data_IF_666413911645
#
_entry.id   IF_666413911645
#
_cell.length_a   1.000
_cell.length_b   1.000
_cell.length_c   1.000
_cell.angle_alpha   90.00
_cell.angle_beta   90.00
_cell.angle_gamma   90.00
#
_symmetry.space_group_name_H-M   'P 1'
#
loop_
_entity.id
_entity.type
_entity.pdbx_description
1 polymer ?
#
# COMPACT_ATOMS: atom_id res chain seq x y z
N UNK A 1 38.85 -46.14 47.81
CA UNK A 1 38.72 -45.95 46.62
C UNK A 1 37.09 -46.07 46.44
N UNK A 2 37.32 -44.41 45.30
CA UNK A 2 35.44 -44.08 45.45
C UNK A 2 36.26 -43.46 43.71
N UNK A 3 35.32 -43.65 42.65
CA UNK A 3 35.73 -43.30 41.21
C UNK A 3 35.39 -41.66 40.51
N UNK A 4 36.23 -41.17 40.38
CA UNK A 4 36.18 -39.62 39.74
C UNK A 4 35.20 -39.48 38.39
N UNK A 5 34.40 -38.98 38.85
CA UNK A 5 33.73 -38.72 37.52
C UNK A 5 33.46 -37.41 36.62
N UNK A 6 34.34 -38.04 35.66
CA UNK A 6 34.98 -37.42 34.88
C UNK A 6 33.49 -36.38 33.43
N UNK A 7 33.59 -35.59 33.53
CA UNK A 7 32.68 -34.53 33.19
C UNK A 7 33.13 -33.92 31.92
N UNK A 8 33.21 -34.42 30.69
CA UNK A 8 33.43 -34.60 29.42
C UNK A 8 32.58 -33.01 28.85
N UNK A 9 33.73 -31.88 29.12
CA UNK A 9 32.54 -30.71 28.17
C UNK A 9 33.01 -30.55 27.11
N UNK A 10 31.95 -31.01 26.05
CA UNK A 10 32.07 -30.96 24.56
C UNK A 10 32.21 -29.17 24.22
N UNK A 11 32.66 -28.33 23.91
CA UNK A 11 32.33 -27.57 23.22
C UNK A 11 32.32 -26.95 21.70
N UNK A 12 31.11 -27.45 21.43
CA UNK A 12 30.40 -26.99 20.18
C UNK A 12 30.75 -25.25 19.51
N UNK A 13 31.74 -25.59 19.06
CA UNK A 13 32.76 -24.35 18.12
C UNK A 13 31.03 -23.97 17.11
N UNK A 14 29.86 -23.79 17.25
CA UNK A 14 28.77 -23.12 16.29
C UNK A 14 29.65 -21.90 15.82
N UNK A 15 30.46 -22.11 14.02
CA UNK A 15 30.88 -20.92 13.60
C UNK A 15 29.79 -19.75 12.83
N UNK A 16 29.58 -19.05 13.93
CA UNK A 16 28.35 -18.08 13.25
C UNK A 16 29.14 -17.33 11.69
N UNK A 17 28.55 -18.04 10.57
CA UNK A 17 28.70 -17.31 9.17
C UNK A 17 27.98 -15.39 9.62
N UNK A 18 28.28 -14.82 10.06
CA UNK A 18 27.24 -13.51 9.88
C UNK A 18 27.38 -13.40 7.99
N UNK A 19 26.30 -13.63 7.54
CA UNK A 19 26.36 -13.18 6.27
C UNK A 19 25.91 -11.43 6.60
N UNK A 20 26.84 -10.81 5.97
CA UNK A 20 27.12 -9.72 5.72
C UNK A 20 26.19 -9.37 4.09
N UNK A 21 24.80 -9.29 4.52
CA UNK A 21 24.32 -8.83 3.17
C UNK A 21 24.70 -7.69 3.47
N UNK A 22 25.32 -7.07 1.89
CA UNK A 22 25.85 -5.42 1.48
C UNK A 22 24.19 -5.20 0.96
N UNK A 23 23.33 -4.80 2.14
CA UNK A 23 22.38 -4.36 1.66
C UNK A 23 22.42 -2.75 0.50
N UNK A 24 22.27 -3.37 -0.76
CA UNK A 24 21.95 -2.53 -1.82
C UNK A 24 21.44 -0.81 -1.24
N UNK A 25 22.34 0.32 -1.63
CA UNK A 25 21.91 1.72 -0.79
C UNK A 25 20.35 1.85 -1.73
N UNK A 26 20.34 1.28 -2.21
CA UNK A 26 18.89 1.77 -3.76
C UNK A 26 18.05 0.61 -3.27
N UNK A 27 17.78 -0.44 -2.11
CA UNK A 27 16.89 -1.24 -1.95
C UNK A 27 16.46 -0.50 -0.42
N UNK A 28 15.07 -1.30 -0.11
CA UNK A 28 14.75 -1.10 1.26
C UNK A 28 14.10 -2.29 1.46
N UNK A 29 14.20 -3.11 1.86
CA UNK A 29 13.57 -4.47 2.07
C UNK A 29 12.17 -4.58 2.98
N UNK A 30 11.29 -4.88 2.64
CA UNK A 30 9.74 -5.05 3.19
C UNK A 30 9.73 -6.46 3.59
N UNK A 31 9.06 -6.73 4.72
CA UNK A 31 8.02 -7.92 5.39
C UNK A 31 6.37 -7.75 4.34
N UNK A 32 6.02 -8.72 3.65
CA UNK A 32 5.00 -8.71 2.87
C UNK A 32 4.42 -9.50 4.08
N UNK A 33 3.28 -9.02 4.97
CA UNK A 33 2.22 -9.26 5.92
C UNK A 33 1.35 -10.37 4.74
N UNK A 34 0.73 -11.26 6.00
CA UNK A 34 -0.47 -12.40 5.88
C UNK A 34 -1.52 -11.51 5.23
N UNK A 35 -1.64 -10.62 5.62
CA UNK A 35 -2.86 -9.32 5.28
C UNK A 35 -2.58 -8.76 4.11
N UNK A 36 -1.64 -9.06 3.30
CA UNK A 36 -0.98 -8.07 1.69
C UNK A 36 -0.39 -6.94 1.81
N UNK A 37 -0.26 -6.53 2.98
CA UNK A 37 0.32 -5.08 3.49
C UNK A 37 1.92 -5.05 3.18
N UNK A 38 2.39 -4.46 2.56
CA UNK A 38 3.80 -4.15 2.80
C UNK A 38 4.47 -3.48 4.00
N UNK A 39 5.16 -4.33 4.89
CA UNK A 39 5.80 -3.60 5.87
C UNK A 39 6.92 -3.15 6.23
N UNK A 40 7.33 -1.81 5.96
CA UNK A 40 8.99 -1.29 5.91
C UNK A 40 9.35 -0.56 7.22
N UNK A 41 10.35 -0.24 7.42
CA UNK A 41 11.38 0.58 8.39
C UNK A 41 11.22 1.74 7.83
N UNK A 42 11.46 3.29 8.03
CA UNK A 42 11.80 4.34 8.11
C UNK A 42 11.90 5.01 9.61
N UNK A 43 12.57 5.87 9.19
CA UNK A 43 13.10 6.99 10.58
C UNK A 43 12.92 8.44 10.22
N UNK A 44 11.90 8.88 11.51
CA UNK A 44 11.86 10.46 11.78
C UNK A 44 11.96 10.95 12.89
N UNK A 45 13.20 11.82 12.61
CA UNK A 45 13.43 12.60 14.06
C UNK A 45 14.57 11.75 14.56
N UNK A 46 14.73 10.76 14.05
CA UNK A 46 15.73 9.96 14.70
C UNK A 46 15.25 8.41 14.78
N UNK A 47 13.84 8.43 15.42
CA UNK A 47 13.24 7.53 15.76
C UNK A 47 12.68 6.65 14.45
N UNK A 48 12.94 4.94 14.82
CA UNK A 48 12.82 4.49 13.77
C UNK A 48 11.43 3.58 14.12
N UNK A 49 10.44 3.64 13.30
CA UNK A 49 9.39 3.18 13.10
C UNK A 49 9.17 1.79 12.04
N UNK A 50 7.77 0.65 12.55
CA UNK A 50 7.69 -0.19 11.25
C UNK A 50 6.14 0.85 10.89
N UNK A 51 6.28 0.89 9.09
CA UNK A 51 5.07 1.54 8.73
C UNK A 51 4.59 0.69 7.66
N UNK A 52 3.46 0.41 7.41
CA UNK A 52 2.58 0.22 5.91
C UNK A 52 2.78 1.43 4.66
N UNK A 53 3.46 0.77 3.59
CA UNK A 53 3.76 1.33 2.29
C UNK A 53 2.29 1.60 1.58
N UNK A 54 1.82 2.49 2.06
CA UNK A 54 0.47 2.39 0.96
C UNK A 54 -0.12 3.61 0.02
N UNK A 55 0.37 2.85 -1.48
CA UNK A 55 0.15 3.84 -2.45
C UNK A 55 -1.43 4.57 -2.66
N UNK A 56 -2.60 3.67 -1.84
CA UNK A 56 -3.48 4.70 -1.61
C UNK A 56 -4.00 5.60 -1.07
N UNK A 57 -2.87 5.69 0.54
CA UNK A 57 -3.81 6.32 1.77
C UNK A 57 -4.16 7.94 1.44
N UNK A 58 -3.22 8.26 0.54
CA UNK A 58 -3.55 9.75 -0.25
C UNK A 58 -1.89 11.04 0.77
N UNK A 59 -2.26 10.61 2.08
CA UNK A 59 -1.14 11.15 3.16
C UNK A 59 -0.44 10.39 3.77
N UNK A 60 0.60 10.85 4.45
CA UNK A 60 1.45 9.92 5.06
C UNK A 60 1.07 10.22 6.48
N UNK A 61 0.63 9.10 7.40
CA UNK A 61 0.05 9.06 8.41
C UNK A 61 0.30 8.65 9.59
N UNK A 62 1.11 9.12 10.46
CA UNK A 62 1.56 8.14 11.98
C UNK A 62 0.33 7.84 12.65
N UNK A 63 0.52 6.43 13.94
CA UNK A 63 -0.62 6.42 15.10
C UNK A 63 0.36 7.64 15.95
N UNK A 64 -0.53 8.02 17.19
CA UNK A 64 -0.50 9.21 18.57
C UNK A 64 0.86 8.41 19.10
N UNK A 65 1.04 7.40 19.59
CA UNK A 65 2.19 6.91 20.21
C UNK A 65 3.54 7.11 19.50
N UNK A 66 3.27 6.87 18.09
CA UNK A 66 4.86 6.64 17.62
C UNK A 66 4.67 8.47 17.27
N UNK A 67 4.11 9.21 16.74
CA UNK A 67 4.18 11.05 16.87
C UNK A 67 4.45 11.80 17.87
N UNK A 68 4.13 10.85 19.35
CA UNK A 68 4.62 11.31 20.25
C UNK A 68 5.71 10.96 20.73
N UNK A 69 6.70 10.40 20.14
CA UNK A 69 8.21 10.46 20.32
C UNK A 69 8.67 11.31 19.59
N UNK A 70 8.30 12.40 18.73
CA UNK A 70 9.12 12.75 17.90
C UNK A 70 8.90 14.21 18.84
N UNK A 71 10.88 14.47 18.81
CA UNK A 71 10.73 16.02 19.05
C UNK A 71 10.53 17.17 18.56
N UNK A 72 10.81 17.19 17.25
CA UNK A 72 11.05 18.17 16.47
C UNK A 72 9.38 18.33 15.29
N UNK A 73 8.42 18.18 16.14
CA UNK A 73 6.90 18.62 15.23
C UNK A 73 6.54 20.14 15.56
N UNK A 74 6.34 20.54 13.93
CA UNK A 74 5.49 21.48 13.99
C UNK A 74 4.11 21.86 13.27
N UNK A 75 3.01 22.34 13.94
CA UNK A 75 1.32 21.98 13.51
C UNK A 75 1.66 23.28 12.90
N UNK A 76 0.35 22.93 11.37
CA UNK A 76 0.20 23.68 10.72
C UNK A 76 -1.14 24.26 11.45
N UNK A 77 -1.47 25.78 11.07
CA UNK A 77 -2.03 26.78 11.39
C UNK A 77 -3.62 26.00 10.76
N UNK A 78 -3.81 25.67 9.46
CA UNK A 78 -4.40 24.52 8.82
C UNK A 78 -4.79 23.17 9.42
N UNK A 79 -6.30 23.07 8.52
CA UNK A 79 -6.07 21.54 8.06
C UNK A 79 -6.42 20.95 7.17
N UNK A 80 -6.28 19.89 7.04
CA UNK A 80 -6.76 19.07 5.74
C UNK A 80 -8.46 18.18 5.67
N UNK A 81 -9.39 18.31 4.72
CA UNK A 81 -10.29 17.33 5.48
C UNK A 81 -9.99 16.75 4.05
N UNK A 82 -10.27 15.08 4.16
CA UNK A 82 -10.32 13.87 3.34
C UNK A 82 -11.44 12.96 3.36
N UNK A 83 -11.37 12.10 2.19
CA UNK A 83 -12.15 11.09 3.08
C UNK A 83 -11.82 9.77 2.72
N UNK A 84 -11.85 8.44 3.22
CA UNK A 84 -11.82 7.64 3.09
C UNK A 84 -12.19 6.80 1.91
N UNK A 85 -12.06 5.64 1.23
CA UNK A 85 -12.47 5.08 0.28
C UNK A 85 -13.79 5.13 0.40
N UNK A 86 -14.63 4.39 1.13
CA UNK A 86 -16.04 4.65 1.91
C UNK A 86 -16.85 5.56 1.90
N UNK A 87 -16.25 6.59 1.81
CA UNK A 87 -16.93 7.92 1.75
C UNK A 87 -16.65 8.93 2.89
N UNK A 88 -16.31 7.98 4.14
CA UNK A 88 -16.02 8.35 5.39
C UNK A 88 -15.19 9.38 5.76
N UNK A 89 -15.15 10.88 6.04
CA UNK A 89 -15.37 12.18 6.36
C UNK A 89 -13.86 12.12 6.97
N UNK A 90 -12.98 12.38 7.20
CA UNK A 90 -11.89 12.71 8.01
C UNK A 90 -11.47 14.37 8.46
N UNK A 91 -11.02 15.06 9.34
CA UNK A 91 -10.66 16.39 9.19
C UNK A 91 -9.68 16.16 10.61
N UNK A 92 -8.27 16.69 9.95
CA UNK A 92 -7.22 16.33 10.27
C UNK A 92 -6.51 17.16 10.47
N UNK A 93 -5.44 17.13 11.42
CA UNK A 93 -4.69 18.50 11.49
C UNK A 93 -3.05 17.65 10.76
N UNK A 94 -2.38 18.78 10.40
CA UNK A 94 -1.30 18.47 9.81
C UNK A 94 0.09 19.07 10.36
N UNK A 95 1.10 18.65 10.25
CA UNK A 95 1.99 18.60 11.24
C UNK A 95 3.65 18.46 9.88
N UNK A 96 4.61 19.56 10.05
CA UNK A 96 5.91 19.55 9.55
C UNK A 96 6.41 18.51 10.56
N UNK A 97 7.29 17.16 10.41
CA UNK A 97 8.33 16.53 10.92
C UNK A 97 9.86 16.66 10.16
N UNK A 98 10.53 16.50 10.90
CA UNK A 98 12.03 16.57 10.29
C UNK A 98 12.78 15.57 10.34
N UNK A 99 13.80 15.10 9.23
CA UNK A 99 14.78 14.27 9.32
C UNK A 99 13.86 12.85 9.10
N UNK A 100 13.32 13.19 7.98
CA UNK A 100 13.09 11.77 7.67
C UNK A 100 13.52 10.76 6.74
N UNK A 101 13.82 9.44 7.16
CA UNK A 101 14.68 8.99 6.19
C UNK A 101 14.03 7.80 5.72
N UNK A 102 13.83 7.21 4.23
CA UNK A 102 13.26 5.73 3.93
C UNK A 102 14.13 5.13 2.76
N UNK A 103 15.32 4.22 3.27
CA UNK A 103 16.43 3.94 2.36
C UNK A 103 17.20 4.89 2.40
N UNK A 104 17.45 5.01 0.80
CA UNK A 104 18.38 6.38 0.22
C UNK A 104 17.73 7.77 0.55
N UNK A 105 16.30 7.85 0.51
CA UNK A 105 15.56 8.56 0.56
C UNK A 105 15.75 9.35 2.03
N UNK A 106 16.37 10.99 2.01
CA UNK A 106 16.11 12.08 3.13
C UNK A 106 15.50 13.08 2.44
N UNK A 107 14.64 13.58 3.54
CA UNK A 107 13.89 14.35 3.45
C UNK A 107 14.16 15.29 4.73
N UNK A 108 14.75 16.28 4.56
CA UNK A 108 14.79 17.51 5.95
C UNK A 108 13.64 17.81 6.34
N UNK A 109 12.07 17.84 6.30
CA UNK A 109 10.75 17.88 6.00
C UNK A 109 9.99 17.30 5.70
N UNK A 110 8.91 16.44 6.23
CA UNK A 110 7.91 16.02 5.80
C UNK A 110 6.47 16.10 6.20
N UNK A 111 5.41 16.85 5.95
CA UNK A 111 4.51 17.19 5.99
C UNK A 111 3.65 15.21 6.46
N UNK A 112 3.19 15.25 7.46
CA UNK A 112 2.28 14.26 7.88
C UNK A 112 1.10 15.01 8.78
N UNK A 113 -0.01 13.61 9.14
CA UNK A 113 -0.64 13.51 10.37
C UNK A 113 -0.70 12.59 10.99
N UNK A 114 -1.43 12.79 12.22
CA UNK A 114 -1.50 11.63 13.18
C UNK A 114 -3.25 10.88 13.28
N UNK A 115 -3.02 9.70 13.89
CA UNK A 115 -4.65 9.43 14.58
C UNK A 115 -4.66 8.90 15.66
N UNK A 116 -5.43 8.63 16.56
CA UNK A 116 -5.39 7.78 17.55
C UNK A 116 -6.10 6.46 17.70
N UNK A 117 -5.05 5.32 16.61
CA UNK A 117 -5.68 4.42 16.77
C UNK A 117 -4.21 3.30 17.37
N UNK A 118 -4.82 2.31 17.38
CA UNK A 118 -3.73 1.14 17.98
C UNK A 118 -3.49 0.18 16.58
N UNK A 119 -2.79 0.22 15.91
CA UNK A 119 -2.18 -0.66 14.80
C UNK A 119 -1.92 -2.18 14.81
N UNK A 120 -1.82 -2.31 16.51
CA UNK A 120 -0.84 -3.78 16.55
C UNK A 120 0.77 -3.95 16.19
N UNK A 121 1.23 -2.51 16.34
CA UNK A 121 2.99 -2.55 16.50
C UNK A 121 3.13 -2.47 15.25
N UNK A 122 2.38 -1.49 14.12
CA UNK A 122 2.58 -0.87 13.18
C UNK A 122 2.18 0.57 13.56
N UNK A 123 3.47 1.62 13.32
CA UNK A 123 3.69 2.85 13.81
C UNK A 123 3.18 4.17 13.07
N UNK A 124 2.53 3.44 11.85
CA UNK A 124 1.79 4.32 10.62
C UNK A 124 2.02 3.86 9.40
N UNK A 125 1.40 4.69 8.29
CA UNK A 125 1.01 4.58 6.97
C UNK A 125 2.23 5.73 6.85
N UNK A 126 3.12 5.12 5.44
CA UNK A 126 3.56 6.02 4.25
C UNK A 126 2.92 6.03 2.97
N UNK A 127 2.79 6.89 2.83
CA UNK A 127 2.03 7.30 1.53
C UNK A 127 2.68 7.17 0.37
N UNK A 128 2.46 7.41 -0.85
CA UNK A 128 2.76 7.62 -2.41
C UNK A 128 3.72 9.04 -2.46
N UNK A 129 2.77 9.52 -1.66
CA UNK A 129 3.72 11.41 -1.87
C UNK A 129 5.11 11.60 -1.25
N UNK A 130 5.40 10.47 -0.52
CA UNK A 130 6.77 10.57 0.13
C UNK A 130 7.59 10.34 -0.99
N UNK A 131 7.16 9.33 -2.03
CA UNK A 131 8.19 9.03 -3.48
C UNK A 131 7.80 9.66 -4.43
N UNK A 132 6.49 10.77 -4.33
CA UNK A 132 6.05 11.54 -5.81
C UNK A 132 7.25 11.55 -6.60
N UNK A 133 8.56 11.61 -6.80
CA UNK A 133 9.71 12.30 -6.97
C UNK A 133 10.39 11.33 -7.94
N UNK A 134 10.98 9.96 -7.04
CA UNK A 134 11.69 9.26 -7.39
C UNK A 134 10.83 7.61 -7.74
N UNK A 135 11.06 7.67 -9.15
CA UNK A 135 10.96 6.74 -9.50
C UNK A 135 11.41 4.91 -8.54
N UNK A 136 10.31 4.24 -8.46
CA UNK A 136 10.58 2.76 -7.73
C UNK A 136 9.86 1.47 -8.23
N UNK A 137 10.70 0.50 -7.67
CA UNK A 137 9.95 -1.00 -7.59
C UNK A 137 9.89 -1.58 -7.11
N UNK A 138 8.63 -1.78 -6.73
CA UNK A 138 8.10 -2.70 -6.11
C UNK A 138 8.43 -4.16 -6.89
N UNK A 139 9.41 -4.65 -5.98
CA UNK A 139 9.64 -6.43 -6.31
C UNK A 139 9.09 -7.52 -5.33
N UNK A 140 8.28 -7.85 -5.75
CA UNK A 140 7.61 -8.83 -4.57
C UNK A 140 8.27 -9.93 -4.63
N UNK A 141 8.67 -10.61 -5.58
CA UNK A 141 9.74 -11.79 -5.84
C UNK A 141 11.04 -11.64 -5.00
N UNK A 142 11.51 -10.56 -4.84
CA UNK A 142 12.83 -9.81 -3.48
C UNK A 142 12.44 -9.28 -2.32
N UNK A 143 11.17 -9.21 -2.22
CA UNK A 143 10.54 -8.21 -1.12
C UNK A 143 11.64 -6.75 -1.23
N UNK A 144 11.69 -6.55 -1.66
CA UNK A 144 12.48 -4.76 -2.07
C UNK A 144 11.32 -3.34 -2.79
N UNK A 145 11.53 -2.93 -2.07
CA UNK A 145 11.28 -1.24 -2.92
C UNK A 145 12.56 -0.81 -3.42
N UNK A 146 12.88 -0.63 -4.78
CA UNK A 146 13.93 -0.19 -5.45
C UNK A 146 13.91 1.04 -5.99
N UNK A 147 15.21 1.98 -5.57
CA UNK A 147 14.96 2.88 -6.40
C UNK A 147 15.45 2.95 -7.90
N UNK A 148 14.71 3.34 -8.43
CA UNK A 148 15.23 3.34 -10.21
C UNK A 148 15.88 4.63 -10.33
N UNK A 149 16.62 4.24 -11.08
CA UNK A 149 17.20 5.31 -12.08
C UNK A 149 16.88 5.49 -13.23
N UNK A 150 17.57 6.29 -14.47
CA UNK A 150 17.21 6.32 -15.50
C UNK A 150 17.64 5.51 -16.33
N UNK A 151 19.00 4.88 -16.45
CA UNK A 151 18.92 3.96 -16.42
C UNK A 151 18.46 2.21 -16.14
N UNK A 152 18.21 2.43 -15.22
CA UNK A 152 17.13 1.05 -14.82
C UNK A 152 15.53 1.26 -15.30
N UNK A 153 15.34 2.53 -15.45
CA UNK A 153 13.96 2.78 -15.99
C UNK A 153 13.72 2.31 -17.48
N UNK A 154 15.08 2.50 -18.21
CA UNK A 154 15.38 2.71 -19.59
C UNK A 154 15.80 0.66 -19.69
N UNK A 155 16.25 0.08 -19.11
CA UNK A 155 16.01 -1.01 -18.96
C UNK A 155 14.85 -1.58 -18.73
N UNK A 156 13.83 -1.59 -17.85
CA UNK A 156 13.03 -1.66 -17.51
C UNK A 156 11.58 -1.58 -18.82
N UNK A 157 11.80 -0.84 -19.57
CA UNK A 157 10.79 -0.18 -20.50
C UNK A 157 11.09 -1.16 -21.89
N UNK A 158 12.14 -1.71 -21.69
CA UNK A 158 12.32 -2.97 -22.82
C UNK A 158 11.47 -4.18 -22.75
N UNK A 159 11.07 -4.50 -21.57
CA UNK A 159 10.28 -5.79 -21.48
C UNK A 159 9.15 -5.62 -20.61
N UNK A 160 8.84 -4.98 -19.87
CA UNK A 160 7.59 -4.51 -19.06
C UNK A 160 6.64 -3.70 -19.67
N UNK A 161 5.36 -4.03 -19.45
CA UNK A 161 4.05 -3.51 -19.80
C UNK A 161 4.09 -2.57 -19.00
N UNK A 162 3.17 -1.25 -20.31
CA UNK A 162 2.94 -0.29 -19.81
C UNK A 162 1.33 0.24 -19.37
N UNK A 163 1.18 0.58 -17.94
CA UNK A 163 -0.26 1.08 -17.54
C UNK A 163 -0.49 2.17 -17.76
N UNK A 164 -0.90 3.58 -18.19
CA UNK A 164 -1.24 4.70 -18.45
C UNK A 164 -2.11 5.09 -16.94
N UNK A 165 -1.34 5.47 -16.30
CA UNK A 165 -2.02 5.96 -14.74
C UNK A 165 -2.83 7.91 -14.68
N UNK A 166 -3.75 7.93 -13.89
CA UNK A 166 -3.83 9.09 -13.60
C UNK A 166 -3.44 9.68 -11.92
N UNK A 167 -3.03 10.83 -11.89
CA UNK A 167 -2.63 11.14 -10.69
C UNK A 167 -3.54 11.74 -10.11
N UNK A 168 -4.15 12.34 -8.60
CA UNK A 168 -4.82 13.11 -8.15
C UNK A 168 -4.33 13.57 -7.12
N UNK A 169 -4.04 14.76 -7.67
CA UNK A 169 -2.78 15.71 -6.27
C UNK A 169 -4.16 16.96 -5.46
N UNK A 170 -4.44 16.41 -4.14
CA UNK A 170 -5.11 17.56 -3.20
C UNK A 170 -4.42 18.46 -3.09
N UNK A 171 -4.53 19.68 -3.25
CA UNK A 171 -3.92 20.74 -2.74
C UNK A 171 -2.83 20.87 -2.32
N UNK A 172 -1.68 19.94 -2.83
CA UNK A 172 -0.28 19.36 -2.71
C UNK A 172 -0.22 18.76 -1.46
N UNK A 173 -0.82 18.33 -0.53
CA UNK A 173 -0.99 17.64 0.45
C UNK A 173 -1.15 16.40 0.60
N UNK A 174 -1.80 15.64 -0.29
CA UNK A 174 -2.33 14.29 -0.82
C UNK A 174 -2.16 13.60 -2.29
N UNK A 175 -1.75 12.80 -2.48
CA UNK A 175 -1.98 12.02 -3.97
C UNK A 175 -2.28 10.39 -3.74
N UNK A 176 -2.94 10.29 -4.90
CA UNK A 176 -3.57 9.06 -5.02
C UNK A 176 -3.56 8.94 -6.83
N UNK A 177 -3.44 7.24 -7.03
CA UNK A 177 -3.07 6.86 -7.89
C UNK A 177 -4.20 6.18 -8.58
N UNK A 178 -5.02 5.89 -10.10
CA UNK A 178 -5.92 6.13 -10.50
C UNK A 178 -5.31 4.82 -11.79
N UNK A 179 -5.82 4.40 -12.29
CA UNK A 179 -5.84 3.36 -13.90
C UNK A 179 -7.45 2.63 -13.61
N UNK A 180 -7.61 3.05 -15.35
CA UNK A 180 -8.90 2.05 -16.10
C UNK A 180 -8.54 0.48 -16.13
N UNK A 181 -9.55 0.15 -15.80
CA UNK A 181 -9.77 -1.39 -15.96
C UNK A 181 -10.91 -1.73 -17.06
N UNK A 182 -11.21 -2.95 -17.38
CA UNK A 182 -12.32 -3.56 -17.75
C UNK A 182 -12.88 -4.38 -16.92
N UNK A 183 -13.48 -4.07 -16.85
CA UNK A 183 -14.25 -5.39 -15.72
C UNK A 183 -16.17 -5.90 -16.66
N UNK A 184 -15.18 -7.20 -16.31
CA UNK A 184 -16.23 -8.75 -17.69
C UNK A 184 -16.26 -8.11 -18.76
N UNK A 185 -15.09 -7.53 -19.25
CA UNK A 185 -15.21 -6.73 -20.55
C UNK A 185 -16.57 -5.67 -21.14
N UNK A 186 -17.11 -5.38 -20.20
CA UNK A 186 -18.53 -4.78 -20.60
C UNK A 186 -18.25 -3.40 -19.76
N UNK A 187 -17.58 -2.92 -18.66
CA UNK A 187 -17.24 -1.75 -18.34
C UNK A 187 -16.25 -0.84 -18.08
N UNK A 188 -15.46 0.20 -18.56
CA UNK A 188 -14.22 0.55 -18.40
C UNK A 188 -14.66 1.53 -16.54
N UNK A 189 -13.59 1.45 -16.00
CA UNK A 189 -14.18 2.18 -14.71
C UNK A 189 -12.58 2.30 -14.12
N UNK A 190 -12.68 3.23 -13.35
CA UNK A 190 -11.25 4.09 -13.22
C UNK A 190 -11.26 3.70 -11.60
N UNK A 191 -9.77 2.73 -11.41
CA UNK A 191 -9.54 2.14 -10.10
C UNK A 191 -8.36 3.17 -9.36
N UNK A 192 -8.94 3.02 -7.94
CA UNK A 192 -7.54 3.57 -7.61
C UNK A 192 -6.73 2.60 -6.99
N UNK A 193 -5.00 2.86 -7.42
CA UNK A 193 -3.87 1.17 -7.14
C UNK A 193 -3.68 1.73 -5.78
N UNK A 194 -4.45 0.33 -4.85
CA UNK A 194 -3.62 0.57 -3.42
C UNK A 194 -2.90 -0.59 -3.08
N UNK A 195 -1.81 -0.44 -2.19
CA UNK A 195 -0.88 -1.11 -1.87
C UNK A 195 -0.90 -1.55 -0.60
N UNK A 196 -1.48 -0.33 0.51
CA UNK A 196 -1.95 -0.82 1.91
C UNK A 196 -3.71 -1.35 1.70
N UNK A 197 -4.45 -1.73 0.79
CA UNK A 197 -5.31 -2.64 0.53
C UNK A 197 -4.92 -4.09 1.10
N UNK A 198 -5.83 -4.60 1.49
CA UNK A 198 -5.59 -5.82 2.29
C UNK A 198 -5.66 -6.74 0.76
N UNK A 199 -4.84 -8.23 0.82
CA UNK A 199 -4.94 -9.35 0.11
C UNK A 199 -6.30 -9.46 -0.90
N UNK A 200 -6.43 -9.81 -1.74
CA UNK A 200 -7.42 -10.06 -2.56
C UNK A 200 -8.30 -8.72 -2.36
N UNK A 201 -8.60 -7.36 -2.47
CA UNK A 201 -9.53 -6.52 -2.17
C UNK A 201 -9.57 -5.99 -4.05
N UNK A 202 -10.28 -6.38 -4.22
CA UNK A 202 -11.26 -5.96 -5.63
C UNK A 202 -12.93 -5.01 -4.94
N UNK A 203 -12.35 -3.49 -4.46
CA UNK A 203 -13.58 -2.73 -4.53
C UNK A 203 -14.74 -2.29 -5.39
N UNK A 204 -15.76 -2.67 -5.48
CA UNK A 204 -16.47 -1.50 -6.88
C UNK A 204 -17.19 -0.84 -6.08
N UNK A 205 -17.58 0.39 -6.64
CA UNK A 205 -18.87 1.15 -6.03
C UNK A 205 -19.95 0.12 -6.50
N UNK A 206 -20.87 -0.09 -5.67
CA UNK A 206 -22.34 -0.76 -5.83
C UNK A 206 -23.32 -0.07 -6.72
N UNK A 207 -22.90 1.06 -6.96
CA UNK A 207 -23.57 1.38 -8.29
C UNK A 207 -23.64 1.00 -9.70
N UNK A 208 -22.79 0.10 -9.52
CA UNK A 208 -22.51 -0.90 -10.27
C UNK A 208 -22.68 -2.43 -10.60
N UNK A 209 -23.26 -2.69 -9.58
CA UNK A 209 -23.83 -4.24 -9.56
C UNK A 209 -24.79 -4.51 -10.48
N UNK A 210 -26.04 -3.68 -11.24
CA UNK A 210 -26.94 -3.98 -11.87
C UNK A 210 -26.43 -4.31 -13.38
N UNK A 211 -25.42 -3.00 -13.60
CA UNK A 211 -24.64 -2.75 -14.73
C UNK A 211 -23.66 -4.23 -15.49
N UNK A 212 -22.92 -4.70 -14.21
CA UNK A 212 -22.34 -5.87 -13.69
C UNK A 212 -23.34 -7.15 -13.85
N UNK A 213 -24.47 -6.83 -13.60
CA UNK A 213 -25.52 -8.54 -14.27
C UNK A 213 -25.23 -9.15 -12.32
N UNK A 214 -25.26 -8.21 -11.54
CA UNK A 214 -25.15 -9.11 -9.94
C UNK A 214 -26.73 -8.76 -9.99
N UNK A 215 -27.10 -9.79 -9.10
CA UNK A 215 -28.39 -9.56 -8.66
C UNK A 215 -28.64 -9.79 -6.94
N UNK A 216 -28.22 -9.00 -6.02
CA UNK A 216 -28.36 -8.43 -4.94
C UNK A 216 -29.42 -9.48 -3.67
N UNK A 217 -30.14 -10.18 -4.91
CA UNK A 217 -31.74 -11.05 -4.24
C UNK A 217 -31.22 -12.66 -4.10
N UNK A 218 -30.21 -13.17 -5.22
CA UNK A 218 -29.51 -13.81 -5.18
C UNK A 218 -28.50 -14.42 -4.18
N UNK A 219 -29.08 -14.65 -2.99
CA UNK A 219 -28.19 -15.30 -1.78
C UNK A 219 -27.52 -15.96 -1.67
N UNK A 220 -27.50 -17.23 -2.94
CA UNK A 220 -26.67 -18.21 -3.11
C UNK A 220 -25.27 -18.00 -3.54
N UNK A 221 -24.89 -16.65 -4.54
CA UNK A 221 -24.05 -16.02 -5.10
C UNK A 221 -23.40 -15.05 -4.71
N UNK A 222 -24.82 -13.93 -4.06
CA UNK A 222 -24.18 -12.68 -3.46
C UNK A 222 -24.22 -13.07 -1.95
N UNK A 223 -23.07 -12.31 -1.46
CA UNK A 223 -23.30 -12.32 -0.07
C UNK A 223 -23.13 -11.28 0.33
N UNK A 224 -24.09 -10.36 1.63
CA UNK A 224 -24.48 -9.19 2.40
C UNK A 224 -23.34 -9.16 3.76
N UNK A 225 -22.65 -8.24 3.64
CA UNK A 225 -22.24 -8.14 4.75
C UNK A 225 -22.50 -6.57 5.46
N UNK A 226 -22.38 -5.91 6.31
CA UNK A 226 -22.39 -4.56 7.35
C UNK A 226 -21.05 -4.64 8.06
N UNK A 227 -20.15 -3.55 7.62
CA UNK A 227 -18.82 -3.26 8.57
C UNK A 227 -18.80 -2.27 9.03
N UNK A 228 -18.23 -2.10 10.18
CA UNK A 228 -18.41 -0.85 11.07
C UNK A 228 -17.23 -0.19 10.72
N UNK A 229 -16.65 1.15 10.71
CA UNK A 229 -15.48 1.84 10.53
C UNK A 229 -14.87 1.26 12.11
N UNK A 230 -13.46 1.28 11.80
CA UNK A 230 -12.60 0.98 12.62
C UNK A 230 -11.93 2.47 13.50
N UNK A 231 -12.30 3.63 12.47
CA UNK A 231 -11.75 5.10 13.23
C UNK A 231 -13.87 5.92 13.84
N UNK A 232 -14.78 5.77 13.45
CA UNK A 232 -15.86 6.18 13.45
C UNK A 232 -17.16 4.77 13.44
N UNK A 233 -16.95 4.21 14.44
CA UNK A 233 -17.96 2.99 14.61
C UNK A 233 -19.32 3.29 15.22
N UNK A 234 -19.85 4.95 14.32
CA UNK A 234 -20.99 4.81 13.90
C UNK A 234 -21.09 5.28 12.35
N UNK A 235 -20.21 4.56 11.62
CA UNK A 235 -20.01 4.74 9.98
C UNK A 235 -20.27 2.98 9.54
N UNK A 236 -21.33 3.06 9.01
CA UNK A 236 -21.23 1.53 8.74
C UNK A 236 -21.52 1.49 7.38
N UNK A 237 -20.45 0.35 6.35
CA UNK A 237 -20.74 0.13 4.99
C UNK A 237 -21.38 -1.18 4.99
N UNK A 238 -22.18 -1.54 4.07
CA UNK A 238 -22.82 -2.51 3.29
C UNK A 238 -21.85 -2.76 1.93
N UNK A 239 -21.93 -4.46 2.08
CA UNK A 239 -20.72 -4.52 1.34
C UNK A 239 -21.55 -6.11 0.68
N UNK A 240 -21.57 -6.05 -0.85
CA UNK A 240 -21.84 -7.23 -1.70
C UNK A 240 -21.07 -7.91 -1.85
N UNK A 241 -20.23 -9.17 -1.74
CA UNK A 241 -19.48 -9.92 -1.95
C UNK A 241 -19.61 -11.21 -3.27
N UNK A 242 -19.42 -11.17 -4.31
CA UNK A 242 -19.49 -12.37 -5.18
C UNK A 242 -18.27 -12.23 -6.28
N UNK A 243 -18.05 -13.27 -7.44
CA UNK A 243 -17.37 -13.57 -7.97
C UNK A 243 -17.39 -12.81 -9.31
N UNK A 244 -16.23 -12.02 -9.88
CA UNK A 244 -16.62 -11.97 -11.21
C UNK A 244 -15.31 -12.60 -11.91
N UNK A 245 -16.19 -12.78 -13.64
CA UNK A 245 -15.11 -13.70 -14.61
C UNK A 245 -14.44 -12.32 -14.11
N UNK A 246 -13.61 -11.65 -14.78
CA UNK A 246 -12.74 -11.06 -15.10
C UNK A 246 -12.26 -9.78 -15.27
N UNK A 247 -11.76 -9.22 -14.78
CA UNK A 247 -10.55 -7.89 -14.37
C UNK A 247 -9.86 -7.56 -15.51
N UNK A 248 -9.22 -6.62 -16.20
CA UNK A 248 -7.88 -6.78 -17.17
C UNK A 248 -7.73 -4.80 -17.32
N UNK A 249 -6.04 -4.82 -17.39
CA UNK A 249 -5.92 -3.52 -17.53
C UNK A 249 -7.00 -2.90 -18.92
N UNK A 250 -7.10 -1.61 -19.04
CA UNK A 250 -8.02 -1.25 -20.23
C UNK A 250 -6.86 -1.23 -21.86
N UNK A 251 -5.36 -0.52 -20.99
CA UNK A 251 -4.55 -0.26 -22.32
C UNK A 251 -3.68 -1.62 -22.38
N UNK A 252 -3.51 -2.49 -21.50
CA UNK A 252 -2.99 -4.05 -21.77
C UNK A 252 -3.66 -5.38 -21.40
N UNK A 253 -4.28 -5.49 -21.63
CA UNK A 253 -5.35 -6.72 -21.53
C UNK A 253 -5.18 -8.05 -20.96
N UNK A 254 -3.82 -7.89 -21.38
CA UNK A 254 -2.69 -9.24 -20.63
C UNK A 254 -2.48 -9.50 -19.37
N UNK A 255 -2.42 -7.95 -18.55
CA UNK A 255 -2.56 -7.72 -17.38
C UNK A 255 -3.91 -7.99 -16.90
N UNK A 256 -4.39 -9.30 -16.34
CA UNK A 256 -5.68 -9.77 -15.92
C UNK A 256 -5.86 -10.32 -14.87
N UNK A 257 -6.77 -10.43 -14.09
CA UNK A 257 -7.22 -11.84 -13.17
C UNK A 257 -8.60 -11.99 -14.12
N UNK A 258 -8.68 -13.47 -12.98
CA UNK A 258 -10.20 -14.02 -13.71
C UNK A 258 -10.86 -14.53 -12.21
N UNK A 259 -12.24 -15.16 -12.01
CA UNK A 259 -12.56 -15.62 -11.19
C UNK A 259 -12.28 -14.57 -9.87
N UNK A 260 -12.70 -13.54 -9.88
CA UNK A 260 -11.86 -12.30 -8.69
C UNK A 260 -13.09 -12.44 -7.98
N UNK A 261 -12.53 -12.53 -6.35
CA UNK A 261 -13.68 -12.06 -5.60
C UNK A 261 -14.46 -10.35 -5.05
N UNK A 262 -15.21 -10.06 -6.23
CA UNK A 262 -15.46 -8.71 -6.41
C UNK A 262 -16.16 -8.25 -4.45
N UNK A 263 -16.24 -7.35 -4.41
CA UNK A 263 -16.42 -6.32 -3.57
C UNK A 263 -17.49 -5.46 -3.95
N UNK A 264 -18.66 -5.17 -3.99
CA UNK A 264 -19.41 -3.73 -4.12
C UNK A 264 -19.94 -3.25 -2.66
N UNK A 265 -19.14 -1.75 -2.45
CA UNK A 265 -19.18 -1.08 -1.25
C UNK A 265 -20.21 -0.12 -1.70
N UNK A 266 -20.85 0.08 -1.11
CA UNK A 266 -22.48 1.33 -0.78
C UNK A 266 -21.04 2.27 -0.37
N UNK A 267 -20.90 3.41 -0.92
CA UNK A 267 -20.74 4.64 -0.35
C UNK A 267 -18.76 4.77 -1.17
N UNK A 268 -18.71 4.06 -1.82
CA UNK A 268 -17.41 4.24 -1.82
C UNK A 268 -16.96 5.10 -3.15
N UNK A 269 -16.39 6.33 -2.87
CA UNK A 269 -16.11 7.42 -3.48
C UNK A 269 -15.43 7.48 -5.08
N UNK A 270 -14.85 6.03 -5.18
CA UNK A 270 -14.17 5.93 -6.35
C UNK A 270 -14.99 5.31 -7.26
N UNK A 271 -15.13 4.78 -8.44
CA UNK A 271 -15.34 3.37 -9.19
C UNK A 271 -15.00 2.23 -8.59
N UNK A 272 -13.74 2.27 -8.14
CA UNK A 272 -13.38 1.00 -7.32
C UNK A 272 -11.91 1.35 -7.05
N UNK A 273 -11.33 0.38 -6.20
CA UNK A 273 -10.29 0.54 -5.23
C UNK A 273 -9.57 -1.02 -5.29
N UNK A 274 -8.54 -1.23 -5.91
CA UNK A 274 -8.39 -2.80 -6.01
C UNK A 274 -6.42 -2.75 -5.28
N UNK A 275 -6.37 -3.93 -4.90
CA UNK A 275 -4.86 -4.27 -3.93
C UNK A 275 -4.19 -4.91 -5.78
N UNK A 276 -2.64 -4.11 -5.54
CA UNK A 276 -2.01 -3.50 -7.26
C UNK A 276 -1.01 -5.26 -7.16
N UNK A 277 -0.94 -6.30 -6.05
CA UNK A 277 -0.25 -7.28 -6.60
C UNK A 277 -0.29 -8.58 -7.42
N UNK A 278 -1.61 -8.44 -8.44
CA UNK A 278 -1.80 -9.31 -8.98
C UNK A 278 -1.31 -8.78 -10.58
N UNK A 279 -1.14 -7.01 -10.52
CA UNK A 279 -0.63 -7.03 -12.17
C UNK A 279 0.72 -7.41 -12.13
N UNK A 280 1.05 -7.95 -11.31
CA UNK A 280 2.83 -8.50 -11.49
C UNK A 280 4.01 -8.74 -10.59
N UNK A 281 4.87 -9.78 -10.83
CA UNK A 281 5.44 -9.84 -9.98
C UNK A 281 6.74 -9.03 -9.52
N UNK A 282 6.57 -7.57 -10.15
CA UNK A 282 7.32 -6.38 -10.12
C UNK A 282 6.31 -5.70 -10.68
N UNK A 283 6.84 -3.75 -10.16
CA UNK A 283 5.53 -2.84 -10.45
C UNK A 283 6.31 -1.88 -10.43
N UNK A 284 7.26 -1.30 -11.61
CA UNK A 284 7.49 0.49 -10.96
C UNK A 284 6.52 1.15 -11.99
N UNK A 285 6.62 2.54 -10.68
CA UNK A 285 5.98 3.72 -10.66
C UNK A 285 6.75 4.67 -11.22
N UNK A 286 6.68 5.09 -12.34
CA UNK A 286 7.26 6.47 -13.56
C UNK A 286 6.29 7.26 -13.20
N UNK A 287 6.28 7.91 -11.86
CA UNK A 287 4.72 9.14 -12.02
C UNK A 287 4.79 10.36 -12.61
N UNK A 288 6.17 10.74 -13.06
CA UNK A 288 6.42 12.09 -13.85
C UNK A 288 6.38 11.62 -15.53
N UNK A 289 6.06 10.17 -15.74
CA UNK A 289 5.82 9.85 -17.17
C UNK A 289 4.24 9.22 -17.16
N UNK A 290 3.85 8.90 -15.46
CA UNK A 290 2.29 8.77 -15.48
C UNK A 290 1.95 7.69 -16.02
N UNK A 291 2.93 6.44 -15.72
CA UNK A 291 2.71 5.37 -15.95
C UNK A 291 2.78 4.50 -14.87
N UNK A 292 2.75 2.71 -14.63
CA UNK A 292 3.36 1.87 -14.31
C UNK A 292 3.72 0.87 -15.21
N UNK A 293 5.00 0.40 -14.98
CA UNK A 293 5.64 -0.82 -15.86
C UNK A 293 5.64 -1.95 -15.41
N UNK A 294 4.81 -3.09 -15.51
CA UNK A 294 4.59 -4.16 -15.20
C UNK A 294 5.38 -5.65 -15.60
N UNK A 295 6.11 -6.41 -15.04
CA UNK A 295 6.35 -7.08 -15.63
C UNK A 295 5.73 -8.53 -14.34
N UNK A 296 5.82 -9.37 -15.42
CA UNK A 296 5.00 -10.69 -14.84
C UNK A 296 5.53 -11.59 -14.89
#
# INVERSE_FOLDING_TARGET
>A
MRPLLFFFTLLLVLSTHAFSQTTNKNEIPFELLPSGHILVKAKVDGVQGNFIFDTGAGITMFTKSFFSKLKDTIREDGGYTGFRATGERMDIDLYWVKNVEFGAIKKEKEEVSYIDANLGGIDGILSLKLMESQPFTIDYNKKVIRLESAQSLTSIKKTAKSIPVQLEQSREKALTLFAYFKVNDTLTLQFSLDSGAEKDVYRINSKHLQRLGVDVSDSLHVKKIAKRSEINTDFVSNIYITKLPKLATASNPSINTTNFPAQFVDGLIYDGIIWINWLGSSITFDLDKKQLLVEK
#
